data_IF_514988646211
#
_entry.id   IF_514988646211
#
_cell.length_a   1.000
_cell.length_b   1.000
_cell.length_c   1.000
_cell.angle_alpha   90.00
_cell.angle_beta   90.00
_cell.angle_gamma   90.00
#
_symmetry.space_group_name_H-M   'P 1'
#
loop_
_entity.id
_entity.type
_entity.pdbx_description
1 polymer ?
#
# COMPACT_ATOMS: atom_id res chain seq x y z
N UNK A 1 -1.47 -22.73 5.77
CA UNK A 1 -2.09 -22.45 4.50
C UNK A 1 -0.34 -21.97 3.74
N UNK A 2 -1.30 -22.33 2.31
CA UNK A 2 0.25 -22.03 1.51
C UNK A 2 0.08 -20.81 1.46
N UNK A 3 1.33 -20.25 1.35
CA UNK A 3 1.55 -19.63 1.15
C UNK A 3 2.00 -18.90 -0.85
N UNK A 4 0.86 -18.57 -1.43
CA UNK A 4 0.42 -18.33 -2.81
C UNK A 4 1.47 -17.12 -3.07
N UNK A 5 2.30 -17.42 -3.61
CA UNK A 5 3.18 -16.13 -4.17
C UNK A 5 2.52 -16.45 -5.46
N UNK A 6 1.72 -14.64 -5.70
CA UNK A 6 0.91 -14.22 -7.01
C UNK A 6 1.64 -13.35 -7.73
N UNK A 7 1.46 -13.20 -9.03
CA UNK A 7 2.16 -12.05 -10.05
C UNK A 7 1.25 -11.07 -9.20
N UNK A 8 1.70 -9.71 -9.74
CA UNK A 8 0.80 -8.22 -9.33
C UNK A 8 -0.68 -7.78 -10.57
N UNK A 9 -1.52 -7.90 -9.69
CA UNK A 9 -3.15 -7.70 -10.21
C UNK A 9 -3.12 -5.98 -9.95
N UNK A 10 -3.16 -5.25 -11.22
CA UNK A 10 -3.39 -4.53 -11.61
C UNK A 10 -5.03 -3.51 -10.79
N UNK A 11 -4.97 -2.45 -10.38
CA UNK A 11 -6.15 -1.97 -9.61
C UNK A 11 -6.08 -0.42 -10.19
N UNK A 12 -7.07 0.16 -10.73
CA UNK A 12 -7.15 1.90 -10.85
C UNK A 12 -7.64 2.36 -9.50
N UNK A 13 -7.18 3.05 -9.14
CA UNK A 13 -7.40 4.00 -7.78
C UNK A 13 -7.16 5.49 -7.77
N UNK A 14 -8.30 6.36 -7.35
CA UNK A 14 -8.30 8.04 -8.02
C UNK A 14 -7.37 8.81 -6.47
N UNK A 15 -6.48 9.13 -7.21
CA UNK A 15 -5.37 10.40 -6.18
C UNK A 15 -5.66 11.84 -6.68
N UNK A 16 -6.16 12.61 -5.32
CA UNK A 16 -6.15 13.83 -6.09
C UNK A 16 -7.06 14.12 -7.38
N UNK A 17 -8.44 13.17 -7.62
CA UNK A 17 -8.96 13.81 -8.84
C UNK A 17 -8.66 13.10 -9.86
N UNK A 18 -7.36 11.89 -9.97
CA UNK A 18 -6.60 11.99 -11.34
C UNK A 18 -6.98 10.03 -10.87
N UNK A 19 -7.42 9.26 -12.05
CA UNK A 19 -7.08 7.78 -11.81
C UNK A 19 -5.72 7.34 -12.13
N UNK A 20 -5.03 6.68 -11.12
CA UNK A 20 -3.76 6.13 -10.85
C UNK A 20 -3.35 4.54 -11.17
N UNK A 21 -3.31 3.93 -11.94
CA UNK A 21 -3.09 2.71 -12.59
C UNK A 21 -1.89 1.88 -11.36
N UNK A 22 -2.64 0.99 -10.26
CA UNK A 22 -1.32 0.44 -9.39
C UNK A 22 -1.07 -1.17 -9.69
N UNK A 23 0.13 -1.59 -9.70
CA UNK A 23 -0.05 -3.48 -9.53
C UNK A 23 0.77 -3.78 -8.63
N UNK A 24 0.10 -4.26 -7.76
CA UNK A 24 0.36 -4.80 -6.20
C UNK A 24 0.06 -6.67 -6.37
N UNK A 25 1.07 -7.17 -6.05
CA UNK A 25 0.53 -8.72 -5.41
C UNK A 25 -0.46 -8.49 -4.56
N UNK A 26 -1.89 -9.88 -4.76
CA UNK A 26 -2.59 -10.12 -4.05
C UNK A 26 -2.43 -9.48 -2.23
N UNK A 27 -1.68 -10.19 -1.40
CA UNK A 27 -0.86 -9.65 -0.15
C UNK A 27 -0.93 -8.67 0.46
N UNK A 28 -0.84 -7.51 -0.78
CA UNK A 28 -0.42 -5.90 -0.33
C UNK A 28 -1.59 -5.86 -0.49
N UNK A 29 -2.62 -5.69 -1.90
CA UNK A 29 -4.04 -5.26 -1.82
C UNK A 29 -5.26 -5.62 -0.20
N UNK A 30 -4.95 -6.58 -0.32
CA UNK A 30 -5.41 -7.40 1.28
C UNK A 30 -4.91 -6.73 2.05
N UNK A 31 -3.45 -6.74 2.47
CA UNK A 31 -2.64 -5.56 3.42
C UNK A 31 -3.26 -4.29 3.64
N UNK A 32 -3.11 -3.70 2.23
CA UNK A 32 -4.04 -1.91 2.26
C UNK A 32 -5.25 -1.79 2.59
N UNK A 33 -6.31 -2.88 2.01
CA UNK A 33 -7.38 -2.82 2.49
C UNK A 33 -7.61 -3.22 3.93
N UNK A 34 -6.82 -4.10 4.96
CA UNK A 34 -6.90 -3.91 5.98
C UNK A 34 -6.61 -3.12 7.05
N UNK A 35 -5.07 -2.28 6.52
CA UNK A 35 -5.25 -0.97 6.92
C UNK A 35 -5.84 0.17 6.98
N UNK A 36 -6.12 0.38 5.75
CA UNK A 36 -7.17 1.24 5.11
C UNK A 36 -8.32 0.67 6.06
N UNK A 37 -9.03 0.00 6.28
CA UNK A 37 -10.38 -0.52 7.35
C UNK A 37 -10.00 0.11 9.03
N UNK A 38 -8.39 -0.66 9.32
CA UNK A 38 -8.55 -0.03 10.62
C UNK A 38 -8.28 1.67 10.85
N UNK A 39 -7.62 2.17 9.33
CA UNK A 39 -7.59 3.40 9.85
C UNK A 39 -9.09 4.39 9.69
N UNK A 40 -10.26 3.68 9.56
CA UNK A 40 -11.58 3.90 8.94
C UNK A 40 -11.23 5.15 8.01
N UNK A 41 -10.30 4.80 7.27
CA UNK A 41 -10.08 5.42 6.12
C UNK A 41 -10.46 4.50 4.33
N UNK A 42 -10.82 5.40 3.08
CA UNK A 42 -11.05 4.78 2.24
C UNK A 42 -9.56 4.06 1.54
N UNK A 43 -9.50 3.15 0.59
CA UNK A 43 -8.06 2.51 0.12
C UNK A 43 -7.63 3.80 -0.59
N UNK A 44 -8.40 4.13 -1.41
CA UNK A 44 -8.07 5.75 -2.28
C UNK A 44 -6.91 6.63 -1.24
N UNK A 45 -7.65 6.77 -0.19
CA UNK A 45 -7.39 8.33 0.45
C UNK A 45 -5.76 7.70 1.24
N UNK A 46 -5.78 6.36 2.02
CA UNK A 46 -4.89 5.39 2.26
C UNK A 46 -3.10 5.86 1.41
N UNK A 47 -4.00 5.70 -0.30
CA UNK A 47 -3.03 5.90 -1.04
C UNK A 47 -2.22 7.07 -1.51
N UNK A 48 -3.18 7.91 -1.31
CA UNK A 48 -3.34 9.00 -1.30
C UNK A 48 -2.30 9.88 -0.35
N UNK A 49 -2.44 9.50 0.95
CA UNK A 49 -1.37 9.58 1.95
C UNK A 49 -0.33 8.84 1.97
N UNK A 50 -0.03 8.12 1.44
CA UNK A 50 1.37 7.33 1.32
C UNK A 50 1.79 7.94 -0.18
N UNK A 51 1.42 8.45 -1.21
CA UNK A 51 1.98 8.93 -2.01
C UNK A 51 2.36 10.31 -1.53
N UNK A 52 1.48 11.22 -0.74
CA UNK A 52 2.42 12.31 -0.19
C UNK A 52 3.62 11.68 0.97
N UNK A 53 3.29 11.24 1.62
CA UNK A 53 4.08 10.55 2.27
C UNK A 53 5.57 10.20 2.32
N UNK A 54 5.68 9.68 0.64
CA UNK A 54 7.06 9.32 -0.08
C UNK A 54 7.51 10.15 -0.75
N UNK A 55 6.86 11.73 -0.99
CA UNK A 55 7.16 12.71 -1.89
C UNK A 55 8.21 13.84 -0.83
N UNK A 56 8.44 13.37 0.43
CA UNK A 56 8.81 13.98 1.55
C UNK A 56 10.16 13.21 1.58
N UNK A 57 10.29 12.09 1.00
CA UNK A 57 11.55 11.00 1.31
C UNK A 57 12.67 11.83 0.26
N UNK A 58 13.91 12.09 0.90
CA UNK A 58 14.94 12.32 -0.13
C UNK A 58 15.67 11.85 -2.01
N UNK A 59 15.12 10.51 -0.88
CA UNK A 59 14.69 9.30 -2.41
C UNK A 59 13.90 8.59 -2.43
N UNK A 60 12.93 9.85 -2.82
CA UNK A 60 11.45 9.49 -2.76
C UNK A 60 10.85 7.98 -3.66
N UNK A 61 10.62 6.98 -3.57
CA UNK A 61 10.65 5.21 -4.06
C UNK A 61 9.52 5.93 -5.40
N UNK A 62 8.83 4.88 -6.45
CA UNK A 62 7.78 4.92 -6.89
C UNK A 62 6.53 4.44 -6.33
N UNK A 63 5.14 5.08 -6.39
CA UNK A 63 4.05 4.70 -5.49
C UNK A 63 4.22 3.18 -5.03
N UNK A 64 3.83 1.95 -6.11
CA UNK A 64 4.02 0.85 -6.09
C UNK A 64 5.26 0.41 -4.53
N UNK A 65 6.07 0.56 -4.90
CA UNK A 65 7.32 0.85 -4.10
C UNK A 65 7.11 0.93 -2.87
N UNK A 66 6.90 2.64 -2.45
CA UNK A 66 6.53 3.09 -1.73
C UNK A 66 5.10 2.74 -0.86
N UNK A 67 4.22 1.70 -1.70
CA UNK A 67 3.18 1.32 -0.72
C UNK A 67 3.38 0.01 0.09
N UNK A 68 4.15 -0.95 -0.61
CA UNK A 68 5.02 -2.39 -0.28
C UNK A 68 5.33 -2.28 1.40
N UNK A 69 6.82 -0.97 0.93
CA UNK A 69 7.57 -0.36 2.22
C UNK A 69 6.70 -0.15 3.66
N UNK A 70 5.66 0.68 3.07
CA UNK A 70 4.55 1.58 4.00
C UNK A 70 4.12 -0.07 4.82
N UNK A 71 3.46 -0.37 4.13
CA UNK A 71 3.08 -1.59 4.64
C UNK A 71 3.51 -2.38 5.21
N UNK A 72 4.89 -3.34 4.92
CA UNK A 72 5.64 -3.24 5.59
C UNK A 72 6.56 -2.92 7.26
N UNK A 73 6.10 -1.32 7.09
CA UNK A 73 6.83 -0.95 8.58
C UNK A 73 5.36 -0.75 9.25
N UNK A 74 4.27 -0.55 8.78
CA UNK A 74 2.88 -1.00 9.44
C UNK A 74 2.63 -1.77 10.53
N UNK A 75 3.23 -3.23 9.75
CA UNK A 75 2.79 -4.08 10.35
C UNK A 75 3.46 -4.25 11.94
N UNK A 76 2.01 -4.27 12.93
CA UNK A 76 2.44 -4.79 14.48
C UNK A 76 3.91 -6.04 14.69
N UNK A 77 5.11 -5.24 15.03
CA UNK A 77 6.09 -5.95 15.36
C UNK A 77 5.59 -7.57 15.38
N UNK A 78 5.97 -8.24 14.50
CA UNK A 78 5.75 -9.73 14.87
C UNK A 78 7.08 -10.07 15.23
N UNK A 79 8.03 -9.81 15.73
CA UNK A 79 8.63 -10.16 16.52
C UNK A 79 9.25 -9.35 18.10
N UNK A 80 7.76 -9.63 18.89
CA UNK A 80 7.73 -9.72 19.93
C UNK A 80 8.93 -11.38 20.33
N UNK A 81 9.62 -11.04 21.31
CA UNK A 81 10.71 -12.57 21.82
C UNK A 81 9.77 -13.62 21.66
#
# INVERSE_FOLDING_TARGET
>A
MARSYHPPVKRSVTIAGHPTSISLEPVFWDALEAEAARLALPVNALVARIDVERMEADDAPNLTSAIRQWLWRSRPDQMAP
#
